data_IF_463523887170
#
_entry.id   IF_463523887170
#
_cell.length_a   1.000
_cell.length_b   1.000
_cell.length_c   1.000
_cell.angle_alpha   90.00
_cell.angle_beta   90.00
_cell.angle_gamma   90.00
#
_symmetry.space_group_name_H-M   'P 1'
#
loop_
_entity.id
_entity.type
_entity.pdbx_description
1 polymer ?
#
# COMPACT_ATOMS: atom_id res chain seq x y z
N UNK A 1 -3.68 -15.76 17.18
CA UNK A 1 -3.81 -14.20 16.70
C UNK A 1 -2.28 -13.34 17.82
N UNK A 2 -0.99 -13.24 17.29
CA UNK A 2 -0.13 -12.73 18.67
C UNK A 2 -1.21 -11.29 19.12
N UNK A 3 -0.55 -11.43 20.71
CA UNK A 3 -1.22 -10.18 21.35
C UNK A 3 -0.88 -8.86 20.30
N UNK A 4 -0.03 -8.60 20.01
CA UNK A 4 0.55 -7.82 18.97
C UNK A 4 -0.65 -7.46 17.68
N UNK A 5 -0.80 -8.59 17.27
CA UNK A 5 -1.58 -8.27 16.04
C UNK A 5 -3.50 -8.10 16.44
N UNK A 6 -3.56 -8.06 17.57
CA UNK A 6 -4.68 -8.06 18.17
C UNK A 6 -4.92 -6.18 18.58
N UNK A 7 -3.25 -5.84 19.25
CA UNK A 7 -3.76 -4.21 19.28
C UNK A 7 -3.59 -3.08 18.05
N UNK A 8 -3.03 -4.27 16.54
CA UNK A 8 -2.92 -3.60 15.33
C UNK A 8 -4.33 -3.51 15.03
N UNK A 9 -5.17 -4.56 15.15
CA UNK A 9 -6.48 -4.34 15.16
C UNK A 9 -7.62 -3.70 15.39
N UNK A 10 -7.03 -3.16 16.34
CA UNK A 10 -7.86 -2.13 17.42
C UNK A 10 -7.66 -0.42 16.87
N UNK A 11 -6.16 -0.38 16.71
CA UNK A 11 -5.90 0.76 15.75
C UNK A 11 -6.92 0.96 14.42
N UNK A 12 -6.81 0.18 13.54
CA UNK A 12 -7.80 0.35 12.72
C UNK A 12 -9.12 0.33 12.52
N UNK A 13 -9.40 -0.51 13.39
CA UNK A 13 -11.25 -0.35 13.79
C UNK A 13 -11.52 1.32 14.33
N UNK A 14 -10.53 1.87 14.96
CA UNK A 14 -10.61 3.02 15.42
C UNK A 14 -10.24 3.80 14.90
N UNK A 15 -9.80 3.66 13.47
CA UNK A 15 -8.77 4.77 12.62
C UNK A 15 -9.68 6.00 12.03
N UNK A 16 -11.15 6.16 12.19
CA UNK A 16 -11.79 7.17 11.90
C UNK A 16 -11.71 7.93 12.83
N UNK A 17 -11.46 7.71 14.26
CA UNK A 17 -11.28 8.43 15.60
C UNK A 17 -9.99 9.37 15.39
N UNK A 18 -8.43 8.64 15.00
CA UNK A 18 -7.43 9.29 14.70
C UNK A 18 -7.48 10.32 13.88
N UNK A 19 -8.03 9.73 12.97
CA UNK A 19 -8.03 10.82 11.22
C UNK A 19 -8.73 12.52 11.63
N UNK A 20 -9.70 11.79 12.54
CA UNK A 20 -10.99 13.32 12.80
C UNK A 20 -9.91 14.08 13.71
N UNK A 21 -8.98 13.98 14.25
CA UNK A 21 -8.24 14.95 15.39
C UNK A 21 -7.02 15.54 14.07
N UNK A 22 -6.89 14.79 12.95
CA UNK A 22 -6.40 16.16 11.71
C UNK A 22 -6.89 16.27 10.69
N UNK A 23 -8.40 16.48 10.81
CA UNK A 23 -9.10 17.36 10.22
C UNK A 23 -9.68 16.53 8.80
N UNK A 24 -8.96 15.06 8.91
CA UNK A 24 -9.29 14.05 7.80
C UNK A 24 -10.47 12.97 7.73
N UNK A 25 -11.48 13.85 7.39
CA UNK A 25 -12.92 13.65 7.32
C UNK A 25 -13.11 12.86 6.20
N UNK A 26 -13.43 12.13 6.23
CA UNK A 26 -14.17 11.00 4.36
C UNK A 26 -13.51 10.27 4.33
N UNK A 27 -13.65 9.47 3.18
CA UNK A 27 -12.26 8.25 2.87
C UNK A 27 -11.20 7.88 2.97
N UNK A 28 -10.65 6.85 3.82
CA UNK A 28 -9.68 6.61 4.05
C UNK A 28 -9.20 4.82 4.20
N UNK A 29 -8.00 4.81 4.04
CA UNK A 29 -7.14 3.64 4.20
C UNK A 29 -6.19 3.27 5.03
N UNK A 30 -6.13 2.20 5.67
CA UNK A 30 -5.39 1.04 6.36
C UNK A 30 -4.45 0.12 6.14
N UNK A 31 -2.89 0.77 6.04
CA UNK A 31 -2.59 -0.26 5.48
C UNK A 31 -1.47 -0.77 6.68
N UNK A 32 -1.15 -2.73 6.79
CA UNK A 32 -0.53 -3.04 8.08
C UNK A 32 1.05 -3.08 7.46
N UNK A 33 1.74 -3.26 8.14
CA UNK A 33 3.24 -3.70 8.32
C UNK A 33 3.82 -2.53 7.07
N UNK A 34 3.38 -1.36 6.89
CA UNK A 34 3.73 -0.49 5.68
C UNK A 34 5.38 -0.78 5.69
N UNK A 35 5.75 -1.20 4.22
CA UNK A 35 7.63 -1.04 4.22
C UNK A 35 7.33 0.11 3.27
N UNK A 36 8.94 0.63 3.54
CA UNK A 36 9.26 1.95 2.53
C UNK A 36 11.13 1.92 3.01
N UNK A 37 11.78 2.76 2.38
CA UNK A 37 13.47 2.60 1.94
C UNK A 37 14.23 2.19 3.12
N UNK A 38 13.61 2.99 4.04
CA UNK A 38 14.18 3.36 5.61
C UNK A 38 13.61 2.22 6.57
N UNK A 39 12.69 1.64 6.57
CA UNK A 39 11.80 0.97 6.98
C UNK A 39 10.75 0.38 6.98
N UNK A 40 10.01 0.12 7.96
CA UNK A 40 8.30 -0.51 8.15
C UNK A 40 7.98 -0.05 9.38
N UNK A 41 6.67 0.50 8.84
CA UNK A 41 5.29 0.61 9.94
C UNK A 41 4.32 -0.01 10.29
N UNK A 42 3.68 0.03 11.26
CA UNK A 42 3.30 -1.18 12.34
C UNK A 42 1.90 -1.08 11.60
N UNK A 43 1.40 0.41 11.40
CA UNK A 43 0.08 0.85 10.45
C UNK A 43 0.18 1.86 10.15
N UNK A 44 0.02 2.43 8.82
CA UNK A 44 -0.18 3.58 8.65
C UNK A 44 -1.79 3.89 7.83
N UNK A 45 -1.84 4.71 8.63
CA UNK A 45 -3.75 5.59 8.01
C UNK A 45 -3.59 6.58 7.17
N UNK A 46 -4.28 6.19 5.65
CA UNK A 46 -3.99 7.19 4.39
C UNK A 46 -5.71 7.92 4.83
N UNK A 47 -5.40 9.25 5.20
CA UNK A 47 -6.73 9.86 5.37
C UNK A 47 -6.57 11.06 3.80
N UNK A 48 -7.81 11.75 3.58
CA UNK A 48 -8.12 12.82 2.85
C UNK A 48 -8.05 13.83 3.28
N UNK A 49 -7.03 15.46 2.70
CA UNK A 49 -6.91 16.41 3.37
C UNK A 49 -7.83 17.06 1.88
N UNK A 50 -9.05 17.79 2.64
CA UNK A 50 -9.90 18.66 1.88
C UNK A 50 -10.20 17.95 0.27
N UNK A 51 -10.26 16.43 0.30
CA UNK A 51 -10.47 15.99 -1.03
C UNK A 51 -9.69 15.97 -2.07
N UNK A 52 -7.87 16.53 -1.86
CA UNK A 52 -6.78 17.42 -2.65
C UNK A 52 -6.06 16.20 -2.75
N UNK A 53 -5.23 16.00 -1.18
CA UNK A 53 -3.80 15.58 -0.71
C UNK A 53 -4.23 14.35 -0.13
N UNK A 54 -3.58 13.39 0.08
CA UNK A 54 -3.28 12.17 0.91
C UNK A 54 -2.12 12.90 2.01
N UNK A 55 -2.94 12.36 3.43
CA UNK A 55 -1.78 12.40 4.90
C UNK A 55 -1.65 11.00 5.30
N UNK A 56 -0.27 10.53 4.74
CA UNK A 56 -0.38 9.35 5.81
C UNK A 56 0.30 9.60 7.21
N UNK A 57 -0.58 8.79 8.43
CA UNK A 57 0.10 8.73 9.70
C UNK A 57 0.51 7.61 9.77
N UNK A 58 1.65 7.39 10.71
CA UNK A 58 2.18 6.31 11.12
C UNK A 58 1.68 6.13 12.58
N UNK A 59 1.43 4.76 12.71
CA UNK A 59 0.98 4.16 14.22
C UNK A 59 2.42 2.92 14.69
N UNK A 60 2.89 3.41 15.34
CA UNK A 60 4.00 2.38 16.01
C UNK A 60 2.79 1.93 17.00
N UNK A 61 3.16 0.12 17.15
CA UNK A 61 2.23 -0.21 17.93
C UNK A 61 3.05 -0.78 19.32
N UNK A 62 2.89 -0.59 20.25
CA UNK A 62 3.87 -0.89 21.89
C UNK A 62 2.97 -2.18 22.31
N UNK A 63 3.59 -3.01 22.92
CA UNK A 63 2.80 -3.81 23.84
C UNK A 63 3.36 -3.25 25.31
N UNK A 64 3.79 -2.36 26.03
CA UNK A 64 3.77 -2.01 26.80
C UNK A 64 4.67 -0.88 26.87
N UNK A 65 4.79 -0.09 27.82
CA UNK A 65 6.14 0.70 27.87
C UNK A 65 6.82 0.48 29.83
N UNK A 66 7.68 0.14 29.66
CA UNK A 66 8.21 -0.33 30.51
C UNK A 66 8.79 0.98 31.52
N UNK A 67 9.77 1.61 31.00
CA UNK A 67 10.06 2.72 31.37
C UNK A 67 10.01 4.02 30.88
N UNK A 68 10.50 5.09 31.41
CA UNK A 68 11.38 6.51 30.40
C UNK A 68 12.46 5.92 29.70
N UNK A 69 13.67 5.38 29.64
CA UNK A 69 14.30 5.07 28.99
C UNK A 69 13.89 4.14 27.55
N UNK A 70 12.81 2.86 28.03
CA UNK A 70 12.27 2.42 26.87
C UNK A 70 11.59 3.07 25.77
N UNK A 71 11.11 4.18 26.18
CA UNK A 71 10.40 5.30 25.43
C UNK A 71 11.17 6.04 24.67
N UNK A 72 12.11 6.60 25.50
CA UNK A 72 13.33 7.10 24.76
C UNK A 72 14.32 6.46 23.45
N UNK A 73 14.32 5.20 23.91
CA UNK A 73 14.92 4.23 22.73
C UNK A 73 13.82 4.05 21.75
N UNK A 74 12.69 3.85 21.77
CA UNK A 74 11.68 3.94 20.82
C UNK A 74 11.77 5.11 19.65
N UNK A 75 11.64 6.10 20.90
CA UNK A 75 11.81 7.28 19.99
C UNK A 75 12.80 7.70 19.08
N UNK A 76 14.43 7.58 19.63
CA UNK A 76 15.20 7.35 18.88
C UNK A 76 15.37 6.08 17.86
N UNK A 77 15.20 5.35 17.91
CA UNK A 77 15.55 4.20 16.96
C UNK A 77 13.89 3.98 15.88
N UNK A 78 13.04 3.84 16.42
CA UNK A 78 11.86 4.37 15.75
C UNK A 78 11.44 5.20 15.28
N UNK A 79 11.38 6.36 15.95
CA UNK A 79 10.43 7.31 15.13
C UNK A 79 11.32 8.25 14.79
N UNK A 80 12.57 8.53 15.02
CA UNK A 80 13.34 9.91 14.14
C UNK A 80 14.78 8.89 13.65
N UNK A 81 14.83 7.50 14.13
CA UNK A 81 15.59 6.85 12.99
C UNK A 81 14.84 6.24 12.12
N UNK A 82 13.49 6.36 11.92
CA UNK A 82 12.76 5.38 10.64
C UNK A 82 11.77 5.88 10.44
N UNK A 83 10.88 6.32 11.20
CA UNK A 83 9.74 7.55 10.55
C UNK A 83 10.06 8.58 10.23
N UNK A 84 10.50 9.19 10.93
CA UNK A 84 10.83 10.70 10.02
C UNK A 84 11.29 11.02 9.02
N UNK A 85 12.12 9.73 8.28
CA UNK A 85 11.75 10.30 7.00
C UNK A 85 10.48 10.14 5.83
N UNK A 86 9.96 9.51 6.80
CA UNK A 86 8.60 9.40 5.63
C UNK A 86 6.96 9.75 6.12
N UNK A 87 7.08 9.80 7.13
CA UNK A 87 6.33 10.45 7.96
C UNK A 87 6.44 12.05 8.55
N UNK A 88 4.73 12.97 8.19
CA UNK A 88 4.67 13.85 9.22
C UNK A 88 4.51 13.50 10.46
N UNK A 89 3.26 12.90 11.22
CA UNK A 89 2.59 12.50 11.88
C UNK A 89 2.89 11.23 12.21
N UNK A 90 3.28 10.80 13.78
CA UNK A 90 3.47 9.64 13.78
C UNK A 90 3.03 9.42 15.46
N UNK A 91 2.29 8.75 15.89
CA UNK A 91 1.78 7.60 16.67
C UNK A 91 2.26 7.02 17.49
N UNK A 92 2.45 6.62 18.60
CA UNK A 92 2.95 5.55 19.12
C UNK A 92 1.51 5.04 20.28
N UNK A 93 1.12 3.49 20.11
CA UNK A 93 0.00 3.03 20.34
C UNK A 93 0.32 1.66 21.33
N UNK A 94 -0.60 2.23 22.81
CA UNK A 94 0.35 1.11 23.81
C UNK A 94 -1.34 1.12 24.68
N UNK A 95 -1.08 -0.79 25.00
CA UNK A 95 -2.36 -0.83 26.14
C UNK A 95 -2.00 -0.46 27.66
N UNK A 96 -2.47 0.88 27.80
CA UNK A 96 -2.57 1.10 29.09
C UNK A 96 -0.65 1.75 29.35
N UNK A 97 -1.17 2.73 29.96
CA UNK A 97 0.50 3.17 31.02
C UNK A 97 0.49 3.63 32.22
N UNK A 98 1.43 2.94 32.98
CA UNK A 98 0.94 2.92 34.76
C UNK A 98 0.56 4.57 35.10
N UNK A 99 -0.02 5.10 35.55
CA UNK A 99 -0.01 6.71 35.65
C UNK A 99 0.94 7.53 36.23
N UNK A 100 1.68 7.01 36.88
CA UNK A 100 3.03 7.54 37.45
C UNK A 100 3.67 7.85 35.76
N UNK A 101 3.37 7.63 35.22
CA UNK A 101 4.64 7.38 33.93
C UNK A 101 4.05 8.28 32.80
N UNK A 102 2.62 8.28 32.80
CA UNK A 102 1.74 8.65 31.45
C UNK A 102 2.25 10.30 31.49
N UNK A 103 2.26 10.80 32.12
CA UNK A 103 2.57 12.42 32.20
C UNK A 103 4.42 12.62 31.91
N UNK A 104 4.92 11.29 32.18
CA UNK A 104 6.54 11.70 31.59
C UNK A 104 6.50 11.52 30.02
N UNK A 105 5.61 10.06 30.23
CA UNK A 105 5.86 9.73 27.99
C UNK A 105 5.23 10.76 27.41
N UNK A 106 3.31 11.53 27.83
CA UNK A 106 3.08 12.53 27.37
C UNK A 106 3.94 13.81 27.12
N UNK A 107 4.68 14.45 28.02
CA UNK A 107 5.76 15.20 28.24
C UNK A 107 6.57 14.89 26.93
N UNK A 108 7.03 14.14 27.08
CA UNK A 108 8.44 13.84 25.89
C UNK A 108 7.83 13.78 24.63
N UNK A 109 6.43 12.93 24.17
CA UNK A 109 6.24 12.93 23.19
C UNK A 109 5.68 14.26 22.56
N UNK A 110 4.89 14.79 23.07
CA UNK A 110 4.49 16.47 23.32
C UNK A 110 5.78 17.29 22.96
N UNK A 111 7.05 17.44 23.54
CA UNK A 111 7.81 18.31 22.98
C UNK A 111 8.71 17.99 21.99
N UNK A 112 8.50 16.66 21.37
CA UNK A 112 9.13 16.00 20.58
C UNK A 112 7.92 16.37 18.99
N UNK A 113 7.01 16.56 19.36
CA UNK A 113 5.34 16.55 18.19
C UNK A 113 4.98 14.93 17.81
N UNK A 114 5.35 13.74 18.52
CA UNK A 114 5.06 12.67 18.91
C UNK A 114 3.46 12.77 19.43
N UNK A 115 2.39 11.92 18.79
CA UNK A 115 0.98 11.58 19.24
C UNK A 115 1.14 10.40 20.41
N UNK A 116 0.24 10.05 21.38
CA UNK A 116 0.31 9.35 22.30
C UNK A 116 -1.25 8.56 21.95
N UNK A 117 -1.09 7.57 21.46
CA UNK A 117 -2.75 6.76 21.38
C UNK A 117 -2.65 5.46 22.53
N UNK A 118 -3.96 5.74 23.57
CA UNK A 118 -4.41 4.69 24.71
C UNK A 118 -4.80 3.69 24.09
N UNK A 119 -4.68 2.52 24.13
CA UNK A 119 -5.76 0.91 24.11
C UNK A 119 -6.38 0.59 25.02
N UNK A 120 -7.61 1.36 25.36
CA UNK A 120 -8.59 0.61 26.37
C UNK A 120 -9.71 0.36 26.03
N UNK A 121 -10.30 -0.58 26.57
CA UNK A 121 -11.14 -1.45 26.00
C UNK A 121 -11.91 -1.40 24.31
N UNK A 122 -11.00 -2.39 24.22
CA UNK A 122 -10.76 -2.54 22.76
C UNK A 122 -10.96 -1.05 21.91
N UNK A 123 -10.86 0.17 22.62
CA UNK A 123 -11.14 1.30 22.29
C UNK A 123 -9.73 2.30 22.13
N UNK A 124 -9.56 3.58 21.44
CA UNK A 124 -8.63 4.06 21.19
C UNK A 124 -8.95 5.63 21.92
N UNK A 125 -8.14 6.36 22.65
CA UNK A 125 -8.21 7.29 23.38
C UNK A 125 -6.52 7.97 22.69
N UNK A 126 -7.33 8.93 22.32
CA UNK A 126 -5.92 10.11 21.75
C UNK A 126 -5.58 10.87 23.14
N UNK A 127 -4.31 10.83 23.93
CA UNK A 127 -4.05 11.05 24.49
C UNK A 127 -2.98 12.65 24.66
N UNK A 128 -2.22 12.39 23.56
CA UNK A 128 -1.50 13.72 23.02
C UNK A 128 -1.80 13.59 21.45
N UNK A 129 -2.08 14.53 20.50
CA UNK A 129 -2.22 14.67 19.35
C UNK A 129 -0.72 15.02 18.26
N UNK A 130 -0.61 14.30 17.33
CA UNK A 130 1.22 14.26 16.91
C UNK A 130 1.08 15.78 15.84
N UNK A 131 2.04 16.13 15.64
CA UNK A 131 1.73 17.59 14.94
C UNK A 131 3.13 17.13 14.28
N UNK A 132 3.57 17.96 12.59
CA UNK A 132 4.27 18.23 11.87
C UNK A 132 5.33 18.74 12.76
N UNK A 133 6.36 17.57 12.54
CA UNK A 133 7.96 17.89 12.50
C UNK A 133 8.49 18.78 12.38
N UNK A 134 9.02 18.39 11.01
CA UNK A 134 10.09 18.40 9.86
C UNK A 134 9.57 17.91 8.15
N UNK A 135 9.78 19.18 7.42
CA UNK A 135 9.43 18.66 6.40
C UNK A 135 10.23 17.19 6.11
N UNK A 136 9.49 15.98 5.44
CA UNK A 136 10.14 14.72 5.89
C UNK A 136 10.77 14.30 4.61
N UNK A 137 11.71 13.14 4.47
CA UNK A 137 12.59 13.31 3.75
C UNK A 137 11.58 12.69 1.72
N UNK A 138 12.58 11.46 1.17
CA UNK A 138 12.27 11.92 -0.14
C UNK A 138 11.09 10.23 0.42
N UNK A 139 11.70 9.42 1.31
CA UNK A 139 10.36 8.26 1.30
C UNK A 139 9.23 8.58 1.50
N UNK A 140 8.62 9.83 2.20
CA UNK A 140 7.74 10.80 2.17
C UNK A 140 6.46 10.28 0.81
N UNK A 141 7.52 11.00 0.09
CA UNK A 141 6.51 11.53 -1.54
C UNK A 141 6.05 10.07 -1.93
N UNK A 142 7.18 8.71 -1.63
CA UNK A 142 7.05 7.12 -2.00
C UNK A 142 5.41 6.66 -1.30
N UNK A 143 5.59 7.10 0.18
CA UNK A 143 4.54 6.29 1.08
C UNK A 143 3.27 7.32 0.61
N UNK A 144 3.16 8.94 0.64
CA UNK A 144 2.27 9.40 0.36
C UNK A 144 1.41 9.09 -0.88
N UNK A 145 2.50 8.88 -2.15
CA UNK A 145 2.07 8.02 -3.77
C UNK A 145 1.51 7.04 -3.22
N UNK A 146 1.93 6.18 -2.33
CA UNK A 146 1.08 4.68 -2.05
C UNK A 146 -0.29 5.07 -2.00
N UNK A 147 -0.69 5.92 -0.89
CA UNK A 147 -1.60 6.48 -0.26
C UNK A 147 -2.56 6.86 -1.48
N UNK A 148 -2.07 7.63 -2.21
CA UNK A 148 -3.29 8.00 -3.60
C UNK A 148 -3.22 7.19 -4.85
N UNK A 149 -2.12 6.37 -4.91
CA UNK A 149 -3.02 5.13 -5.80
C UNK A 149 -3.75 4.20 -4.62
N UNK A 150 -3.87 4.41 -3.73
CA UNK A 150 -5.00 3.06 -2.90
C UNK A 150 -5.88 3.52 -3.05
N UNK A 151 -5.90 4.74 -2.18
CA UNK A 151 -7.76 5.33 -2.26
C UNK A 151 -8.55 5.80 -3.55
N UNK A 152 -7.14 6.25 -4.90
CA UNK A 152 -7.50 6.25 -6.42
C UNK A 152 -8.53 4.78 -6.50
N UNK A 153 -7.25 3.64 -6.75
CA UNK A 153 -7.67 2.33 -6.96
C UNK A 153 -8.87 1.69 -6.38
N UNK A 154 -9.40 1.97 -5.22
CA UNK A 154 -10.41 1.66 -4.46
C UNK A 154 -11.75 2.39 -4.82
N UNK A 155 -11.93 3.54 -4.55
CA UNK A 155 -12.98 4.59 -5.51
C UNK A 155 -13.34 3.86 -6.91
N UNK A 156 -12.09 4.09 -7.62
CA UNK A 156 -12.20 3.70 -9.32
C UNK A 156 -12.77 2.29 -9.32
N UNK A 157 -12.36 1.27 -8.93
CA UNK A 157 -13.12 0.19 -8.69
C UNK A 157 -14.35 -0.27 -7.94
N UNK A 158 -14.54 0.66 -7.24
CA UNK A 158 -15.61 0.62 -6.21
C UNK A 158 -16.79 1.45 -7.63
N UNK A 159 -16.67 2.87 -8.03
CA UNK A 159 -17.52 3.23 -9.42
C UNK A 159 -18.25 1.85 -10.48
N UNK A 160 -17.16 0.77 -10.75
CA UNK A 160 -17.61 -0.07 -12.00
C UNK A 160 -18.24 -1.05 -10.97
N UNK A 161 -18.55 -1.09 -9.41
CA UNK A 161 -19.21 -2.20 -8.83
C UNK A 161 -17.77 -3.52 -8.77
N UNK A 162 -16.97 -3.08 -8.35
CA UNK A 162 -15.61 -4.41 -7.76
C UNK A 162 -15.42 -3.82 -6.31
N UNK A 163 -15.19 -4.74 -5.63
CA UNK A 163 -15.02 -4.24 -4.33
C UNK A 163 -13.58 -5.08 -4.07
N UNK A 164 -12.40 -4.25 -3.77
CA UNK A 164 -11.43 -4.12 -3.39
C UNK A 164 -11.37 -5.33 -2.08
N UNK A 165 -10.92 -6.57 -1.79
CA UNK A 165 -10.72 -7.57 -0.94
C UNK A 165 -9.41 -7.40 -0.82
N UNK A 166 -8.24 -7.11 -1.30
CA UNK A 166 -6.59 -7.13 -0.90
C UNK A 166 -5.81 -5.86 -0.86
N UNK A 167 -5.47 -5.63 0.41
CA UNK A 167 -4.79 -4.27 0.99
C UNK A 167 -3.34 -4.73 1.69
N UNK A 168 -2.27 -4.45 1.12
CA UNK A 168 -1.24 -5.09 1.80
C UNK A 168 -0.05 -3.85 1.61
N UNK A 169 0.89 -3.86 2.27
CA UNK A 169 2.15 -3.39 1.77
C UNK A 169 2.82 -2.86 0.66
N UNK A 170 2.52 -4.04 -0.55
CA UNK A 170 2.95 -4.50 -1.80
C UNK A 170 1.78 -3.89 -2.65
N UNK A 171 0.53 -4.36 -2.70
CA UNK A 171 -0.63 -3.99 -3.67
C UNK A 171 -1.75 -3.97 -2.97
N UNK A 172 -2.54 -3.47 -3.86
CA UNK A 172 -3.65 -3.01 -3.61
C UNK A 172 -5.02 -3.34 -5.12
N UNK A 173 -6.26 -4.60 -4.71
CA UNK A 173 -6.78 -4.38 -5.80
C UNK A 173 -8.12 -5.54 -5.33
N UNK A 174 -8.25 -6.60 -6.59
CA UNK A 174 -9.24 -7.93 -5.97
C UNK A 174 -8.14 -9.24 -6.03
N UNK A 175 -8.89 -9.68 -5.15
CA UNK A 175 -7.96 -11.20 -5.11
C UNK A 175 -8.58 -11.99 -5.77
N UNK A 176 -8.38 -12.05 -7.26
CA UNK A 176 -8.76 -13.03 -8.16
C UNK A 176 -7.76 -14.14 -9.28
N UNK A 177 -8.40 -15.05 -9.90
CA UNK A 177 -7.01 -15.69 -10.98
C UNK A 177 -6.56 -14.27 -12.15
N UNK A 178 -7.09 -13.59 -12.50
CA UNK A 178 -6.94 -12.32 -13.07
C UNK A 178 -7.59 -11.19 -11.99
N UNK A 179 -6.71 -9.95 -11.66
CA UNK A 179 -7.08 -9.41 -10.63
C UNK A 179 -6.87 -7.68 -11.22
N UNK A 180 -7.58 -6.37 -11.16
CA UNK A 180 -7.06 -5.52 -11.17
C UNK A 180 -6.12 -4.86 -9.97
N UNK A 181 -5.35 -4.08 -9.71
CA UNK A 181 -4.13 -4.29 -8.94
C UNK A 181 -3.51 -2.59 -9.43
N UNK A 182 -3.22 -2.24 -7.70
CA UNK A 182 -2.12 -0.71 -7.94
C UNK A 182 -1.20 -1.39 -7.33
N UNK A 183 -0.18 -1.03 -7.94
CA UNK A 183 1.11 -0.95 -6.52
C UNK A 183 1.83 -0.10 -7.09
N UNK A 184 3.39 0.16 -6.40
CA UNK A 184 4.41 0.91 -6.62
C UNK A 184 5.67 -0.30 -7.72
N UNK A 185 6.34 0.10 -8.68
CA UNK A 185 7.09 -0.35 -9.21
C UNK A 185 8.08 0.72 -9.31
N UNK A 186 9.46 0.19 -9.01
CA UNK A 186 10.51 1.23 -8.77
C UNK A 186 10.59 2.69 -8.60
N UNK A 187 10.28 3.57 -9.01
CA UNK A 187 10.19 4.94 -8.91
C UNK A 187 8.88 5.42 -9.26
N UNK A 188 7.78 4.59 -10.05
CA UNK A 188 6.24 5.10 -10.32
C UNK A 188 5.58 3.91 -10.02
N UNK A 189 4.33 5.60 -9.46
CA UNK A 189 2.98 3.97 -8.91
C UNK A 189 1.94 3.63 -10.45
N UNK A 190 1.57 2.23 -10.99
CA UNK A 190 1.24 1.80 -11.40
C UNK A 190 -0.16 1.13 -11.25
N UNK A 191 -0.97 0.72 -12.18
CA UNK A 191 -1.94 0.24 -12.23
C UNK A 191 -2.54 -0.79 -13.28
N UNK A 192 -2.95 -1.60 -13.39
CA UNK A 192 -2.95 -2.77 -14.43
C UNK A 192 -4.18 -4.51 -14.24
N UNK A 193 -3.63 -4.66 -14.86
CA UNK A 193 -4.32 -6.38 -14.79
C UNK A 193 -3.13 -7.54 -14.37
N UNK A 194 -3.67 -8.55 -13.39
CA UNK A 194 -2.51 -9.38 -13.22
C UNK A 194 -2.87 -10.70 -13.27
N UNK A 195 -2.56 -11.82 -14.12
CA UNK A 195 -3.28 -12.80 -14.43
C UNK A 195 -1.95 -13.90 -13.21
N UNK A 196 -2.47 -14.92 -12.48
CA UNK A 196 -1.64 -15.40 -11.64
C UNK A 196 -0.89 -16.64 -12.08
N UNK A 197 -1.81 -16.88 -13.15
CA UNK A 197 -0.77 -18.66 -13.53
C UNK A 197 -0.98 -18.46 -15.13
N UNK A 198 -0.94 -19.34 -15.93
CA UNK A 198 -0.84 -19.79 -17.26
C UNK A 198 -1.87 -19.60 -17.86
N UNK A 199 -3.50 -20.43 -17.13
CA UNK A 199 -4.23 -20.63 -17.80
C UNK A 199 -5.15 -18.98 -17.28
N UNK A 200 -4.99 -18.36 -16.05
CA UNK A 200 -5.42 -16.99 -16.29
C UNK A 200 -4.17 -16.32 -17.50
N UNK A 201 -3.08 -16.47 -17.57
CA UNK A 201 -2.42 -14.88 -19.04
C UNK A 201 -3.06 -15.31 -19.90
N UNK A 202 -3.48 -16.55 -20.25
CA UNK A 202 -4.01 -17.33 -22.00
C UNK A 202 -5.18 -16.63 -21.83
N UNK A 203 -6.26 -16.73 -20.93
CA UNK A 203 -7.20 -15.96 -20.79
C UNK A 203 -7.30 -14.59 -20.70
N UNK A 204 -6.67 -13.76 -20.13
CA UNK A 204 -6.11 -12.38 -20.38
C UNK A 204 -6.21 -11.90 -22.01
N UNK A 205 -4.66 -12.57 -22.50
CA UNK A 205 -4.21 -12.35 -23.72
C UNK A 205 -5.37 -12.58 -24.82
N UNK A 206 -6.04 -13.48 -24.50
CA UNK A 206 -7.72 -13.59 -25.67
C UNK A 206 -8.38 -12.45 -25.20
N UNK A 207 -8.44 -11.98 -24.35
CA UNK A 207 -9.55 -10.88 -23.90
C UNK A 207 -9.15 -9.05 -24.73
N UNK A 208 -7.60 -8.93 -24.52
CA UNK A 208 -7.18 -7.66 -24.13
C UNK A 208 -6.95 -7.84 -25.84
N UNK A 209 -7.20 -6.38 -26.26
CA UNK A 209 -6.61 -5.85 -27.45
C UNK A 209 -5.51 -4.87 -26.87
N UNK A 210 -4.42 -5.83 -27.44
CA UNK A 210 -2.84 -5.67 -27.55
C UNK A 210 -2.74 -4.16 -28.11
N UNK A 211 -2.83 -4.32 -29.67
CA UNK A 211 -2.29 -3.23 -30.39
C UNK A 211 -2.80 -1.66 -29.58
N UNK A 212 -4.27 -1.73 -29.00
CA UNK A 212 -4.61 -0.40 -28.62
C UNK A 212 -4.41 0.14 -27.15
N UNK A 213 -3.61 -1.00 -26.28
CA UNK A 213 -2.80 -1.34 -25.08
C UNK A 213 -1.62 -0.66 -25.43
N UNK A 214 -1.27 -1.21 -26.67
CA UNK A 214 0.26 -0.28 -26.76
C UNK A 214 0.45 0.83 -26.81
N UNK A 215 -0.68 1.24 -27.82
CA UNK A 215 -1.11 2.63 -28.26
C UNK A 215 -1.22 3.79 -26.67
N UNK A 216 -2.00 3.45 -25.94
CA UNK A 216 -1.82 3.59 -24.62
C UNK A 216 -1.02 3.50 -23.90
N UNK A 217 0.09 3.07 -24.11
CA UNK A 217 1.59 3.37 -23.12
C UNK A 217 1.68 2.33 -22.72
N UNK A 218 0.76 1.27 -22.53
CA UNK A 218 1.07 -0.18 -21.59
C UNK A 218 2.45 -1.08 -21.21
N UNK A 219 2.56 -1.63 -20.42
CA UNK A 219 3.90 -2.48 -20.29
C UNK A 219 3.39 -3.48 -19.99
N UNK A 220 3.93 -4.98 -20.21
CA UNK A 220 4.11 -6.13 -19.57
C UNK A 220 5.10 -6.45 -18.59
N UNK A 221 4.92 -7.12 -17.66
CA UNK A 221 6.36 -8.21 -17.62
C UNK A 221 5.32 -9.27 -16.60
N UNK A 222 6.52 -10.60 -16.68
CA UNK A 222 6.66 -11.47 -16.02
C UNK A 222 7.06 -11.93 -14.95
N UNK A 223 6.01 -11.73 -13.55
CA UNK A 223 6.05 -12.34 -12.31
C UNK A 223 6.93 -13.67 -11.82
N UNK A 224 8.09 -14.19 -11.64
CA UNK A 224 8.45 -15.02 -10.80
C UNK A 224 8.86 -14.87 -9.51
N UNK A 225 7.51 -15.52 -9.00
CA UNK A 225 7.34 -15.86 -7.19
C UNK A 225 8.00 -17.28 -6.38
N UNK A 226 8.75 -16.93 -5.79
CA UNK A 226 9.91 -18.02 -5.55
C UNK A 226 8.79 -18.10 -3.77
N UNK A 227 8.69 -19.58 -3.58
CA UNK A 227 7.55 -19.96 -3.25
C UNK A 227 8.57 -21.26 -1.88
N UNK A 228 8.59 -20.86 -0.68
CA UNK A 228 8.84 -21.97 0.59
C UNK A 228 7.74 -22.26 1.28
N UNK A 229 7.04 -22.98 1.99
CA UNK A 229 6.97 -23.30 2.57
C UNK A 229 5.48 -22.59 2.80
N UNK A 230 4.56 -22.89 1.37
CA UNK A 230 3.55 -21.94 1.06
C UNK A 230 3.37 -20.74 0.76
N UNK A 231 4.85 -19.92 1.40
CA UNK A 231 4.72 -18.49 1.05
C UNK A 231 5.46 -18.02 0.04
N UNK A 232 5.20 -17.08 -0.56
CA UNK A 232 6.06 -16.23 -1.49
C UNK A 232 7.12 -15.66 -0.47
N UNK A 233 8.50 -15.89 -0.83
CA UNK A 233 9.58 -15.31 -0.54
C UNK A 233 10.13 -14.27 -0.88
N UNK A 234 10.43 -13.91 -2.09
CA UNK A 234 10.60 -13.51 -2.89
C UNK A 234 10.10 -13.32 -4.51
N UNK A 235 9.93 -12.15 -5.31
CA UNK A 235 9.82 -12.15 -6.39
C UNK A 235 10.80 -11.75 -7.31
N UNK A 236 10.97 -12.27 -8.71
CA UNK A 236 12.06 -11.58 -10.14
C UNK A 236 10.76 -11.03 -10.76
N UNK A 237 11.07 -10.23 -11.66
CA UNK A 237 10.23 -9.32 -12.18
C UNK A 237 11.24 -9.31 -13.73
N UNK A 238 10.68 -10.14 -14.58
CA UNK A 238 11.37 -10.39 -16.11
C UNK A 238 10.26 -9.68 -17.07
N UNK A 239 10.98 -9.20 -18.53
CA UNK A 239 10.52 -9.24 -19.62
C UNK A 239 9.63 -7.85 -19.12
N UNK A 240 10.36 -6.82 -18.46
CA UNK A 240 9.60 -5.57 -17.95
C UNK A 240 9.82 -4.53 -19.10
N UNK A 241 9.15 -4.86 -20.42
CA UNK A 241 9.12 -4.02 -21.45
C UNK A 241 7.97 -3.21 -21.87
N UNK A 242 7.49 -2.32 -22.89
CA UNK A 242 6.95 -1.50 -23.39
C UNK A 242 6.23 -2.47 -24.26
N UNK A 243 4.62 -2.94 -24.04
CA UNK A 243 3.82 -3.70 -24.98
C UNK A 243 4.12 -3.34 -26.18
N UNK A 244 3.37 -4.50 -27.20
CA UNK A 244 4.02 -4.50 -28.24
C UNK A 244 3.52 -5.37 -28.87
N UNK A 245 3.02 -5.37 -30.41
CA UNK A 245 2.71 -6.61 -31.34
C UNK A 245 3.48 -7.90 -31.17
N UNK A 246 4.89 -7.88 -31.36
CA UNK A 246 6.06 -9.25 -30.60
C UNK A 246 5.66 -9.95 -29.69
N UNK A 247 4.74 -9.51 -28.38
CA UNK A 247 4.60 -10.38 -27.55
C UNK A 247 3.03 -10.72 -27.89
N UNK A 248 3.24 -11.81 -28.69
CA UNK A 248 2.56 -12.80 -29.55
C UNK A 248 2.31 -13.54 -28.10
N UNK A 249 0.46 -14.28 -27.87
CA UNK A 249 0.06 -15.05 -26.97
C UNK A 249 1.02 -15.97 -26.45
N UNK A 250 1.39 -16.49 -27.93
CA UNK A 250 1.96 -17.88 -28.05
C UNK A 250 3.58 -17.43 -27.19
N UNK A 251 4.25 -16.81 -27.26
CA UNK A 251 5.71 -16.49 -26.84
C UNK A 251 5.82 -16.37 -25.25
N UNK A 252 4.59 -15.06 -24.93
CA UNK A 252 4.20 -15.42 -23.47
C UNK A 252 4.12 -16.39 -22.74
N UNK A 253 3.58 -17.15 -23.35
CA UNK A 253 2.49 -18.60 -22.63
C UNK A 253 4.07 -19.08 -22.41
N UNK A 254 5.30 -19.49 -23.45
CA UNK A 254 6.22 -20.39 -23.60
C UNK A 254 7.11 -19.62 -23.15
N UNK A 255 7.54 -18.50 -22.66
CA UNK A 255 8.64 -17.99 -21.37
C UNK A 255 7.76 -18.38 -19.98
N UNK A 256 6.59 -17.91 -19.73
CA UNK A 256 6.52 -18.27 -18.51
C UNK A 256 6.12 -20.05 -17.77
N UNK A 257 5.84 -20.83 -19.00
CA UNK A 257 6.17 -22.54 -18.99
C UNK A 257 8.04 -22.66 -19.17
N UNK A 258 8.62 -21.81 -19.23
CA UNK A 258 10.18 -21.89 -19.49
C UNK A 258 10.55 -21.47 -18.32
N UNK A 259 10.29 -20.76 -17.76
CA UNK A 259 10.64 -19.91 -16.05
C UNK A 259 9.86 -20.77 -14.92
N UNK A 260 9.04 -21.04 -15.35
CA UNK A 260 8.14 -21.99 -14.79
C UNK A 260 8.58 -23.30 -14.22
N UNK A 261 9.93 -23.54 -15.35
CA UNK A 261 10.67 -25.21 -14.91
C UNK A 261 11.78 -24.79 -14.63
N UNK A 262 12.33 -23.59 -14.94
CA UNK A 262 13.36 -23.30 -14.39
C UNK A 262 13.64 -22.64 -13.08
N UNK A 263 12.85 -22.47 -12.70
CA UNK A 263 13.06 -21.54 -11.36
C UNK A 263 11.92 -22.32 -9.63
N UNK A 264 11.89 -23.79 -10.20
CA UNK A 264 11.16 -24.65 -9.52
C UNK A 264 12.06 -24.48 -8.04
N UNK A 265 10.88 -24.69 -6.88
CA UNK A 265 9.45 -24.25 -6.38
C UNK A 265 9.19 -22.88 -6.80
N UNK A 266 7.74 -22.20 -7.75
CA UNK A 266 7.60 -21.09 -8.31
C UNK A 266 6.57 -21.10 -8.98
N UNK A 267 5.80 -20.14 -8.18
CA UNK A 267 4.84 -19.56 -9.57
C UNK A 267 5.11 -18.62 -10.08
N UNK A 268 4.37 -18.48 -11.51
CA UNK A 268 4.89 -17.94 -12.47
C UNK A 268 3.22 -17.11 -12.76
N UNK A 269 3.45 -15.76 -12.68
CA UNK A 269 2.30 -14.63 -13.38
C UNK A 269 2.73 -13.78 -14.86
N UNK A 270 1.76 -13.07 -15.06
CA UNK A 270 2.15 -12.32 -16.49
C UNK A 270 1.18 -11.03 -16.33
N UNK A 271 1.54 -9.85 -16.32
CA UNK A 271 0.82 -8.36 -16.27
C UNK A 271 1.18 -7.54 -17.15
N UNK A 272 -0.29 -6.96 -17.29
CA UNK A 272 -0.64 -5.54 -18.70
C UNK A 272 -0.70 -4.67 -17.57
N UNK A 273 0.31 -3.32 -17.43
CA UNK A 273 -0.15 -2.15 -16.24
C UNK A 273 0.68 -1.07 -17.42
N UNK A 274 0.33 0.22 -16.52
CA UNK A 274 0.56 1.12 -16.91
C UNK A 274 1.25 2.16 -15.82
N UNK A 275 2.31 2.61 -15.98
CA UNK A 275 3.19 3.91 -15.30
C UNK A 275 2.20 4.90 -15.53
N UNK A 276 1.78 5.58 -14.03
CA UNK A 276 0.81 6.64 -13.93
C UNK A 276 1.04 7.98 -13.89
N UNK A 277 2.33 7.69 -12.63
CA UNK A 277 2.94 8.83 -12.27
C UNK A 277 4.57 8.47 -11.45
N UNK A 278 5.61 9.56 -11.53
CA UNK A 278 6.36 9.25 -10.33
C UNK A 278 6.25 9.16 -8.82
N UNK A 279 7.04 8.80 -8.34
CA UNK A 279 6.98 8.16 -6.83
C UNK A 279 7.66 9.41 -6.30
N UNK A 280 8.34 10.37 -6.53
CA UNK A 280 9.11 11.25 -6.23
C UNK A 280 8.65 12.70 -6.06
N UNK A 281 6.96 12.45 -6.18
CA UNK A 281 6.47 13.22 -6.39
C UNK A 281 4.94 12.95 -5.56
N UNK A 282 4.29 13.70 -5.17
CA UNK A 282 2.67 13.04 -4.91
C UNK A 282 1.53 13.97 -5.34
N UNK A 283 1.10 13.29 -6.92
CA UNK A 283 -0.20 14.19 -7.41
C UNK A 283 -1.36 14.53 -6.01
N UNK A 284 -2.25 15.22 -6.74
CA UNK A 284 -3.56 15.23 -6.47
C UNK A 284 -4.20 14.38 -6.38
N UNK A 285 -5.10 13.67 -5.25
CA UNK A 285 -6.28 12.66 -5.50
C UNK A 285 -7.11 12.96 -6.58
N UNK A 286 -7.38 14.09 -7.00
CA UNK A 286 -8.43 14.47 -8.45
C UNK A 286 -7.75 13.82 -9.32
N UNK A 287 -6.50 14.16 -9.35
CA UNK A 287 -5.85 13.66 -10.94
C UNK A 287 -5.78 12.49 -10.76
N UNK A 288 -5.16 11.59 -9.97
CA UNK A 288 -4.66 10.41 -9.58
C UNK A 288 -6.07 9.25 -9.87
N UNK A 289 -7.37 9.66 -9.45
CA UNK A 289 -8.17 8.94 -9.45
C UNK A 289 -8.67 8.88 -11.10
N UNK A 290 -8.72 10.05 -11.55
CA UNK A 290 -9.06 10.17 -13.23
C UNK A 290 -7.70 9.24 -13.93
N UNK A 291 -6.46 9.00 -13.67
CA UNK A 291 -5.59 8.14 -14.08
C UNK A 291 -5.96 6.81 -14.26
N UNK A 292 -6.54 6.65 -12.91
CA UNK A 292 -6.87 4.94 -12.88
C UNK A 292 -8.26 4.98 -13.27
N UNK A 293 -9.14 5.89 -13.42
CA UNK A 293 -10.25 5.40 -14.10
C UNK A 293 -10.49 5.17 -15.59
N UNK A 294 -9.51 6.26 -15.92
CA UNK A 294 -9.47 6.01 -17.91
C UNK A 294 -8.70 4.52 -18.04
N UNK A 295 -7.46 4.53 -17.18
CA UNK A 295 -7.81 2.88 -17.28
C UNK A 295 -8.59 1.74 -17.56
N UNK A 296 -9.90 1.89 -16.28
CA UNK A 296 -10.76 1.41 -16.36
C UNK A 296 -11.83 1.70 -17.52
N UNK A 297 -11.33 2.43 -18.67
CA UNK A 297 -12.61 2.81 -19.37
C UNK A 297 -12.33 1.45 -20.20
N UNK A 298 -13.89 1.57 -20.97
CA UNK A 298 -13.99 0.04 -22.47
C UNK A 298 -13.27 0.12 -23.57
N UNK A 299 -12.30 1.40 -23.42
CA UNK A 299 -11.10 1.19 -24.14
C UNK A 299 -9.92 0.80 -24.45
N UNK A 300 -9.59 0.60 -22.66
CA UNK A 300 -8.51 0.26 -22.09
C UNK A 300 -8.76 -0.69 -21.32
N UNK A 301 -8.23 -0.91 -20.00
CA UNK A 301 -8.85 -2.62 -19.24
C UNK A 301 -10.32 -3.00 -18.96
N UNK A 302 -10.77 -1.81 -19.22
CA UNK A 302 -12.36 -1.93 -18.45
C UNK A 302 -13.43 -3.13 -18.94
N UNK A 303 -12.72 -3.25 -20.42
CA UNK A 303 -13.74 -4.67 -20.76
C UNK A 303 -13.27 -5.99 -20.43
N UNK A 304 -12.35 -5.76 -19.38
CA UNK A 304 -11.68 -7.53 -18.58
C UNK A 304 -12.27 -7.15 -16.94
N UNK A 305 -13.49 -6.69 -16.84
CA UNK A 305 -14.46 -6.35 -15.57
C UNK A 305 -15.31 -7.71 -16.17
N UNK A 306 -15.63 -8.11 -16.97
CA UNK A 306 -16.69 -9.19 -17.09
C UNK A 306 -15.99 -10.57 -16.64
N UNK A 307 -14.54 -10.75 -16.56
CA UNK A 307 -13.59 -11.79 -16.74
C UNK A 307 -12.67 -11.83 -15.29
N UNK A 308 -13.26 -10.63 -14.34
CA UNK A 308 -12.70 -9.99 -12.90
C UNK A 308 -13.28 -10.71 -11.98
N UNK A 309 -14.30 -10.48 -12.22
CA UNK A 309 -16.14 -10.89 -11.20
C UNK A 309 -15.76 -12.27 -10.91
#
# INVERSE_FOLDING_TARGET
>A
MSSHAKLVGIVEENACEILSRHDLKGEYLSVRELRFPHGRADVVLYGLCEGISVMPIAVEVRQEIISGVDILGTINEKMRGIYDYAFTHVYIAVPGVRRRKEDLVRMHLSELGYGLLMIEDDKIKVVEEAKPKKPPGEDYYRVASQGVLYLAVRSALGDIGLKVDHISSEWIGVEKPINYYGWLFKNYAVFGVYARDLRAAEKLLDTVDVARLTDAGYRTHIEVRFVAVGRTIGNLHLCDEPLNERIAKDNVLKMMKAFKKAYKPCGVGFSIYKPLWSTNRTPSYPWALDQVRRCLSDKELGVLKSIAR
#
